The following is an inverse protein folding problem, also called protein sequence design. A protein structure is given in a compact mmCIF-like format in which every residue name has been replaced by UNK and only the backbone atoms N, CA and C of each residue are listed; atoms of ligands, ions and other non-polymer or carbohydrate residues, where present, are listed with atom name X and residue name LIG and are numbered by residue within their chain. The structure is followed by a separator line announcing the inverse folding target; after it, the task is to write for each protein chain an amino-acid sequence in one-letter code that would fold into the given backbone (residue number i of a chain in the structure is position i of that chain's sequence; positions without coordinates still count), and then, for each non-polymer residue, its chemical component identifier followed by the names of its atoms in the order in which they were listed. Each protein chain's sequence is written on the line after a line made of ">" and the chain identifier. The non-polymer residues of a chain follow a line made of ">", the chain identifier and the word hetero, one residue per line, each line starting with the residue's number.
data_IF_712110792014
#
_entry.id   IF_712110792014
#
_cell.length_a   1.000
_cell.length_b   1.000
_cell.length_c   1.000
_cell.angle_alpha   90.00
_cell.angle_beta   90.00
_cell.angle_gamma   90.00
#
_symmetry.space_group_name_H-M   'P 1'
#
loop_
_entity.id
_entity.type
_entity.pdbx_description
1 polymer ?
#
# COMPACT_ATOMS: atom_id res chain seq x y z
N UNK A 1 10.62 54.80 -10.45
CA UNK A 1 9.11 53.45 -10.41
C UNK A 1 8.19 54.11 -9.62
N UNK A 2 7.15 54.41 -10.44
CA UNK A 2 5.46 54.30 -9.99
C UNK A 2 5.37 53.65 -9.58
N UNK A 3 4.25 54.35 -8.13
CA UNK A 3 3.38 53.50 -7.48
C UNK A 3 2.47 52.51 -7.99
N UNK A 4 2.62 52.63 -9.31
CA UNK A 4 1.64 51.92 -9.91
C UNK A 4 2.27 50.12 -10.10
N UNK A 5 3.33 50.68 -10.59
CA UNK A 5 4.13 49.18 -10.68
C UNK A 5 4.39 48.02 -10.10
N UNK A 6 4.83 49.12 -8.38
CA UNK A 6 4.95 48.62 -7.15
C UNK A 6 3.61 47.73 -6.68
N UNK A 7 2.66 48.34 -6.87
CA UNK A 7 1.17 47.85 -7.04
C UNK A 7 1.30 46.49 -7.69
N UNK A 8 1.49 46.53 -9.25
CA UNK A 8 0.82 45.87 -10.27
C UNK A 8 1.89 44.47 -9.65
N UNK A 9 3.02 44.55 -9.10
CA UNK A 9 4.17 43.55 -9.02
C UNK A 9 3.38 42.69 -7.69
N UNK A 10 3.26 43.61 -7.30
CA UNK A 10 2.24 42.72 -5.37
C UNK A 10 1.36 41.95 -5.93
N UNK A 11 0.43 42.37 -6.70
CA UNK A 11 -1.07 41.94 -7.17
C UNK A 11 -0.61 40.59 -7.94
N UNK A 12 0.59 40.35 -8.79
CA UNK A 12 0.83 39.46 -9.69
C UNK A 12 1.68 38.38 -8.71
N UNK A 13 2.33 38.98 -7.94
CA UNK A 13 3.34 38.63 -6.77
C UNK A 13 1.78 37.29 -6.19
N UNK A 14 0.77 37.58 -5.36
CA UNK A 14 0.18 37.11 -4.83
C UNK A 14 -1.01 36.30 -5.75
N UNK A 15 -0.92 36.42 -7.03
CA UNK A 15 -1.44 35.41 -7.93
C UNK A 15 -1.10 34.65 -8.10
N UNK A 16 0.27 34.36 -8.55
CA UNK A 16 0.73 33.56 -8.71
C UNK A 16 1.42 31.70 -7.40
N UNK A 17 1.58 32.98 -6.20
CA UNK A 17 1.47 32.37 -4.90
C UNK A 17 -0.20 31.23 -4.52
N UNK A 18 -0.97 32.28 -5.08
CA UNK A 18 -2.21 31.19 -4.74
C UNK A 18 -2.42 30.40 -5.53
N UNK A 19 -2.23 30.44 -7.03
CA UNK A 19 -1.83 29.64 -8.28
C UNK A 19 -1.11 28.33 -7.76
N UNK A 20 0.21 28.62 -6.82
CA UNK A 20 0.70 27.72 -6.51
C UNK A 20 0.90 27.05 -5.71
N UNK A 21 -0.13 27.85 -4.34
CA UNK A 21 -0.72 27.20 -3.13
C UNK A 21 -1.92 25.97 -3.61
N UNK A 22 -3.04 26.42 -4.31
CA UNK A 22 -4.09 25.66 -4.93
C UNK A 22 -3.70 24.39 -6.08
N UNK A 23 -2.95 24.96 -6.74
CA UNK A 23 -2.24 23.69 -7.81
C UNK A 23 -1.16 22.87 -6.46
N UNK A 24 -0.66 22.86 -5.49
CA UNK A 24 -0.40 21.97 -4.24
C UNK A 24 -1.07 21.34 -3.52
N UNK A 25 -2.28 21.56 -3.32
CA UNK A 25 -3.38 21.12 -2.28
C UNK A 25 -3.33 19.84 -3.46
N UNK A 26 -4.15 20.36 -4.47
CA UNK A 26 -4.96 19.34 -5.66
C UNK A 26 -3.69 18.46 -5.71
N UNK A 27 -2.74 18.25 -6.11
CA UNK A 27 -1.58 17.20 -6.36
C UNK A 27 -1.26 16.60 -5.05
N UNK A 28 -1.37 17.47 -3.58
CA UNK A 28 -1.49 16.36 -2.65
C UNK A 28 -2.63 15.40 -2.28
N UNK A 29 -4.17 16.17 -2.90
CA UNK A 29 -5.45 15.23 -2.56
C UNK A 29 -5.21 14.11 -3.97
N UNK A 30 -4.67 14.59 -4.79
CA UNK A 30 -4.41 13.35 -6.14
C UNK A 30 -3.15 12.33 -5.50
N UNK A 31 -2.26 12.55 -5.22
CA UNK A 31 -1.38 11.31 -4.35
C UNK A 31 -2.00 11.04 -3.49
N UNK A 32 -2.97 11.56 -2.09
CA UNK A 32 -3.51 10.54 -0.90
C UNK A 32 -4.36 9.68 -1.70
N UNK A 33 -4.35 10.11 -2.92
CA UNK A 33 -6.28 8.81 -3.61
C UNK A 33 -5.29 7.97 -4.29
N UNK A 34 -4.29 8.43 -4.76
CA UNK A 34 -3.43 7.16 -5.75
C UNK A 34 -2.60 6.51 -4.27
N UNK A 35 -1.84 6.86 -3.24
CA UNK A 35 -1.45 6.07 -2.39
C UNK A 35 -2.48 5.23 -1.63
N UNK A 36 -3.86 5.18 -1.85
CA UNK A 36 -4.93 4.37 -1.21
C UNK A 36 -5.85 3.31 -2.11
N UNK A 37 -5.67 3.54 -3.87
CA UNK A 37 -5.20 2.47 -4.68
C UNK A 37 -3.85 1.37 -4.26
N UNK A 38 -3.69 1.32 -3.18
CA UNK A 38 -3.22 0.00 -2.88
C UNK A 38 -3.40 -1.38 -3.39
N UNK A 39 -2.61 -1.78 -4.67
CA UNK A 39 -3.25 -3.23 -5.35
C UNK A 39 -3.81 -4.01 -4.28
N UNK A 40 -4.97 -5.03 -5.05
CA UNK A 40 -5.20 -6.05 -3.82
C UNK A 40 -3.72 -6.82 -3.87
N UNK A 41 -3.69 -7.17 -2.86
CA UNK A 41 -2.29 -8.03 -2.20
C UNK A 41 -3.17 -9.48 -2.14
N UNK A 42 -3.17 -10.47 -2.90
CA UNK A 42 -3.82 -12.19 -2.22
C UNK A 42 -3.06 -12.73 -0.81
N UNK A 43 -3.78 -12.68 0.04
CA UNK A 43 -3.23 -13.48 0.72
C UNK A 43 -3.59 -14.31 1.49
N UNK A 44 -3.11 -15.54 2.68
CA UNK A 44 -3.77 -16.58 2.68
C UNK A 44 -5.04 -16.65 2.90
N UNK A 45 -6.08 -17.77 2.40
CA UNK A 45 -7.24 -17.92 2.97
C UNK A 45 -7.23 -18.03 4.59
N UNK A 46 -8.35 -17.14 5.33
CA UNK A 46 -8.72 -17.16 6.58
C UNK A 46 -8.20 -15.84 7.12
N UNK A 47 -7.58 -15.26 6.14
CA UNK A 47 -6.61 -13.60 6.57
C UNK A 47 -7.82 -12.83 6.74
N UNK A 48 -7.39 -11.86 7.70
CA UNK A 48 -8.09 -10.49 8.28
C UNK A 48 -7.79 -9.89 7.18
N UNK A 49 -9.18 -8.78 7.40
CA UNK A 49 -8.93 -7.17 6.60
C UNK A 49 -7.70 -7.09 6.09
N UNK A 50 -6.87 -5.92 5.44
CA UNK A 50 -5.69 -5.67 5.03
C UNK A 50 -5.34 -4.83 6.03
N UNK A 51 -6.14 -4.27 6.70
CA UNK A 51 -5.80 -2.78 7.75
C UNK A 51 -5.69 -3.83 8.70
N UNK A 52 -5.77 -5.03 9.46
CA UNK A 52 -5.92 -5.71 10.41
C UNK A 52 -5.07 -6.62 10.85
N UNK A 53 -4.62 -7.36 9.08
CA UNK A 53 -3.83 -8.80 9.16
C UNK A 53 -2.26 -7.72 9.39
N UNK A 54 -1.88 -6.34 8.94
CA UNK A 54 -0.62 -6.07 9.14
C UNK A 54 -0.07 -5.95 10.69
N UNK A 55 -0.97 -5.35 10.93
CA UNK A 55 -1.25 -5.38 12.85
C UNK A 55 -1.17 -7.09 13.68
N UNK A 56 -1.70 -7.28 13.10
CA UNK A 56 -2.31 -9.17 13.71
C UNK A 56 -0.74 -10.11 13.30
N UNK A 57 -0.37 -9.67 12.44
CA UNK A 57 0.56 -10.63 12.13
C UNK A 57 1.57 -10.62 12.35
N UNK A 58 2.37 -11.91 13.12
CA UNK A 58 3.52 -11.90 13.61
C UNK A 58 4.73 -11.96 12.86
N UNK A 59 4.83 -12.04 11.27
CA UNK A 59 5.35 -12.52 10.31
C UNK A 59 6.79 -13.28 10.89
N UNK A 60 6.25 -14.69 11.40
CA UNK A 60 6.68 -15.45 11.79
C UNK A 60 7.35 -16.49 10.32
N UNK A 61 6.58 -16.23 9.63
CA UNK A 61 7.02 -17.23 8.15
C UNK A 61 6.27 -18.79 8.33
N UNK A 62 5.96 -19.33 9.45
CA UNK A 62 5.13 -20.50 9.97
C UNK A 62 4.26 -20.86 8.53
N UNK A 63 3.24 -19.94 8.37
CA UNK A 63 2.42 -20.30 6.91
C UNK A 63 2.80 -20.62 5.92
N UNK A 64 3.98 -19.81 5.53
CA UNK A 64 5.15 -20.25 4.03
C UNK A 64 5.52 -22.05 4.38
N UNK A 65 5.91 -21.95 5.02
CA UNK A 65 6.45 -23.33 5.71
C UNK A 65 5.74 -24.63 5.82
N UNK A 66 4.33 -24.30 5.97
CA UNK A 66 3.15 -25.11 6.17
C UNK A 66 2.74 -25.06 4.81
N UNK A 67 2.63 -24.13 4.15
CA UNK A 67 2.30 -24.47 2.63
C UNK A 67 2.85 -25.73 1.67
N UNK A 68 2.23 -26.74 1.13
CA UNK A 68 2.51 -27.63 1.14
C UNK A 68 3.02 -27.41 -1.23
N UNK A 69 2.91 -26.49 -1.22
CA UNK A 69 2.83 -25.99 -2.79
C UNK A 69 3.66 -24.95 -2.84
N UNK A 70 4.28 -24.32 -2.00
CA UNK A 70 5.25 -23.50 -2.05
C UNK A 70 4.04 -22.34 -2.50
N UNK A 71 3.29 -21.94 -2.12
CA UNK A 71 2.30 -20.63 -3.16
C UNK A 71 2.76 -19.59 -2.03
N UNK A 72 2.91 -19.69 -1.17
CA UNK A 72 3.40 -18.25 -0.12
C UNK A 72 4.21 -17.82 -0.01
N UNK A 73 4.71 -16.45 -0.28
CA UNK A 73 6.05 -16.02 0.09
C UNK A 73 5.99 -15.03 0.89
N UNK A 74 7.58 -15.00 2.10
CA UNK A 74 7.20 -13.33 2.91
C UNK A 74 7.74 -12.64 1.62
N UNK A 75 7.01 -10.84 2.02
CA UNK A 75 7.21 -10.41 1.31
C UNK A 75 8.67 -9.55 1.50
N UNK A 76 9.41 -9.04 0.84
CA UNK A 76 10.54 -8.11 0.78
C UNK A 76 10.11 -6.61 0.58
N UNK A 77 11.10 -5.98 0.79
CA UNK A 77 10.84 -4.41 0.95
C UNK A 77 10.41 -3.88 -0.82
N UNK A 78 10.89 -4.58 -1.88
CA UNK A 78 10.23 -4.19 -3.05
C UNK A 78 9.05 -5.14 -3.34
N UNK A 79 8.28 -5.35 -2.54
CA UNK A 79 7.49 -6.40 -2.77
C UNK A 79 5.66 -4.97 -2.83
N UNK A 80 4.35 -5.77 -3.51
CA UNK A 80 3.88 -5.02 -3.07
C UNK A 80 2.98 -5.09 -1.70
N UNK A 81 3.26 -6.26 -1.08
CA UNK A 81 2.49 -6.63 0.30
C UNK A 81 3.69 -5.71 1.31
N UNK A 82 3.49 -5.55 2.65
CA UNK A 82 3.84 -5.22 3.87
C UNK A 82 5.10 -5.52 4.33
N UNK A 83 6.46 -5.86 4.22
CA UNK A 83 7.58 -6.65 4.16
C UNK A 83 7.38 -7.62 5.42
N UNK A 84 7.64 -8.72 5.28
CA UNK A 84 7.48 -9.57 5.98
C UNK A 84 6.30 -10.50 6.04
N UNK A 85 5.19 -9.98 5.43
CA UNK A 85 4.05 -10.68 5.52
C UNK A 85 3.70 -11.70 4.66
N UNK A 86 2.81 -12.90 4.66
CA UNK A 86 2.56 -13.91 3.72
C UNK A 86 1.79 -12.76 2.58
N UNK A 87 2.41 -13.40 1.34
CA UNK A 87 1.28 -13.34 0.18
C UNK A 87 1.94 -13.99 -1.29
N UNK A 88 1.12 -14.16 -2.26
CA UNK A 88 0.97 -14.62 -3.09
C UNK A 88 0.93 -13.87 -4.58
N UNK A 89 1.59 -14.88 -5.71
CA UNK A 89 1.25 -14.19 -7.17
C UNK A 89 0.30 -15.49 -7.71
N UNK A 90 -0.95 -15.08 -7.48
CA UNK A 90 -1.84 -16.26 -8.89
C UNK A 90 -1.61 -16.40 -9.92
N UNK A 91 -0.66 -15.86 -10.90
CA UNK A 91 -0.02 -16.01 -11.99
C UNK A 91 1.25 -16.59 -11.86
N UNK A 92 2.14 -16.71 -10.89
CA UNK A 92 3.30 -17.51 -10.96
C UNK A 92 2.62 -19.02 -10.32
N UNK A 93 2.38 -19.22 -8.77
CA UNK A 93 1.43 -20.09 -8.49
C UNK A 93 0.22 -19.74 -7.53
N UNK A 94 -0.70 -20.21 -8.14
CA UNK A 94 -2.23 -20.11 -7.35
C UNK A 94 -2.67 -20.86 -6.06
N UNK A 95 -2.96 -20.21 -5.30
CA UNK A 95 -3.30 -21.14 -3.99
C UNK A 95 -4.51 -21.90 -4.47
N UNK A 96 -4.36 -23.02 -4.08
CA UNK A 96 -4.89 -24.50 -4.33
C UNK A 96 -6.17 -24.93 -3.40
N UNK A 97 -6.10 -23.61 -2.78
CA UNK A 97 -7.36 -23.81 -1.33
C UNK A 97 -7.36 -25.25 -1.02
N UNK A 98 -6.35 -25.80 -0.35
CA UNK A 98 -6.28 -27.48 0.81
C UNK A 98 -7.42 -27.27 1.04
N UNK A 99 -8.03 -28.50 1.48
CA UNK A 99 -8.98 -29.22 2.39
C UNK A 99 -8.44 -29.05 3.63
N UNK A 100 -6.99 -28.96 4.21
CA UNK A 100 -7.09 -28.76 5.57
C UNK A 100 -6.71 -27.64 5.98
N UNK A 101 -6.26 -26.54 5.12
CA UNK A 101 -5.82 -25.37 4.87
C UNK A 101 -4.69 -25.30 6.48
N UNK A 102 -3.60 -25.84 6.25
CA UNK A 102 -2.42 -26.10 6.94
C UNK A 102 -1.98 -24.51 7.65
N UNK A 103 -1.68 -23.69 6.41
CA UNK A 103 -1.16 -21.91 6.70
C UNK A 103 -1.40 -21.46 7.68
N UNK A 104 -3.11 -21.28 7.74
CA UNK A 104 -3.82 -21.28 9.01
C UNK A 104 -3.81 -21.83 10.18
N UNK A 105 -4.06 -23.51 10.06
CA UNK A 105 -3.14 -24.15 11.43
C UNK A 105 -2.02 -24.07 11.79
N UNK A 106 -1.18 -23.48 11.06
CA UNK A 106 0.45 -23.06 11.54
C UNK A 106 0.56 -21.76 12.06
N UNK A 107 -0.80 -20.86 11.95
CA UNK A 107 -0.17 -19.61 12.51
C UNK A 107 -0.83 -19.50 13.79
N UNK A 108 -0.01 -18.94 14.64
CA UNK A 108 -0.36 -18.64 15.64
C UNK A 108 -1.46 -17.11 16.55
N UNK A 109 -1.63 -16.66 15.09
CA UNK A 109 -2.42 -15.43 15.51
C UNK A 109 -3.73 -15.40 15.27
#
# INVERSE_FOLDING_TARGET
>A
MTNQTRRDVLKKGLQVAAVGVGAGLIWDLFLQKSAKAQGFVPRPPGALPPDQFETACSKCGLCVEACPYDTLKLARFNDIAAPGTPFFTPRDIPCYMCRDIPCVKACPS
#
